data_IF_679442432901
#
_entry.id   IF_679442432901
#
_cell.length_a   1.000
_cell.length_b   1.000
_cell.length_c   1.000
_cell.angle_alpha   90.00
_cell.angle_beta   90.00
_cell.angle_gamma   90.00
#
_symmetry.space_group_name_H-M   'P 1'
#
loop_
_entity.id
_entity.type
_entity.pdbx_description
1 polymer ?
#
# COMPACT_ATOMS: atom_id res chain seq x y z
N UNK A 1 -14.87 -4.35 15.28
CA UNK A 1 -16.49 -4.36 14.22
C UNK A 1 -17.12 -5.47 14.33
N UNK A 2 -18.47 -5.13 14.47
CA UNK A 2 -19.45 -6.20 14.35
C UNK A 2 -19.92 -6.51 12.91
N UNK A 3 -20.03 -8.15 12.42
CA UNK A 3 -20.48 -8.59 11.22
C UNK A 3 -22.10 -8.17 11.30
N UNK A 4 -22.85 -8.31 10.31
CA UNK A 4 -23.91 -8.39 10.06
C UNK A 4 -24.81 -9.81 10.79
N UNK A 5 -25.63 -9.77 11.52
CA UNK A 5 -26.31 -11.13 12.12
C UNK A 5 -27.02 -11.81 11.48
N UNK A 6 -27.17 -13.06 11.51
CA UNK A 6 -28.21 -13.83 10.63
C UNK A 6 -27.79 -15.29 12.07
N UNK A 7 -29.68 -15.59 11.97
CA UNK A 7 -30.14 -16.87 12.39
C UNK A 7 -29.80 -18.15 12.26
N UNK A 8 -29.68 -18.51 11.34
CA UNK A 8 -29.15 -19.83 10.29
C UNK A 8 -27.69 -19.78 10.38
N UNK A 9 -26.76 -18.63 10.88
CA UNK A 9 -24.80 -18.97 9.97
C UNK A 9 -24.67 -18.60 11.42
N UNK A 10 -23.26 -19.52 11.73
CA UNK A 10 -22.96 -19.27 13.06
C UNK A 10 -21.38 -18.13 12.34
N UNK A 11 -22.39 -16.52 12.65
CA UNK A 11 -21.61 -15.39 12.46
C UNK A 11 -20.03 -15.26 13.30
N UNK A 12 -20.12 -15.90 14.52
CA UNK A 12 -19.48 -15.83 15.24
C UNK A 12 -18.29 -16.57 14.84
N UNK A 13 -18.34 -17.28 14.69
CA UNK A 13 -17.09 -18.58 13.61
C UNK A 13 -16.34 -17.33 12.97
N UNK A 14 -17.42 -16.89 12.05
CA UNK A 14 -16.66 -16.24 10.80
C UNK A 14 -16.10 -15.23 11.30
N UNK A 15 -16.39 -13.96 12.65
CA UNK A 15 -15.79 -13.30 13.14
C UNK A 15 -14.78 -13.64 13.99
N UNK A 16 -14.10 -14.53 13.86
CA UNK A 16 -13.32 -15.32 14.85
C UNK A 16 -12.17 -15.72 13.79
N UNK A 17 -12.48 -15.85 12.54
CA UNK A 17 -11.45 -15.97 11.25
C UNK A 17 -10.03 -15.49 11.74
N UNK A 18 -10.03 -14.43 12.15
CA UNK A 18 -8.40 -13.52 12.45
C UNK A 18 -7.77 -13.56 13.88
N UNK A 19 -8.82 -14.29 14.71
CA UNK A 19 -8.29 -14.22 16.53
C UNK A 19 -6.87 -14.87 16.21
N UNK A 20 -6.71 -16.30 15.70
CA UNK A 20 -5.36 -16.59 15.16
C UNK A 20 -4.67 -16.21 13.95
N UNK A 21 -4.04 -15.28 13.59
CA UNK A 21 -3.01 -15.57 12.39
C UNK A 21 -1.78 -15.16 12.81
N UNK A 22 -1.12 -16.28 11.94
CA UNK A 22 0.52 -15.60 12.34
C UNK A 22 1.20 -15.39 10.86
N UNK A 23 -0.24 -15.06 10.05
CA UNK A 23 0.80 -15.05 8.66
C UNK A 23 -0.62 -13.93 7.78
N UNK A 24 -0.30 -13.43 6.73
CA UNK A 24 -0.70 -12.76 6.26
C UNK A 24 -1.99 -13.17 5.35
N UNK A 25 -1.91 -14.63 4.64
CA UNK A 25 -2.57 -15.55 3.94
C UNK A 25 -4.00 -15.61 4.09
N UNK A 26 -4.53 -15.77 5.43
CA UNK A 26 -6.27 -15.74 5.41
C UNK A 26 -6.36 -14.58 5.45
N UNK A 27 -6.20 -13.57 5.63
CA UNK A 27 -6.81 -12.29 4.90
C UNK A 27 -6.87 -12.52 3.72
N UNK A 28 -5.87 -12.44 2.99
CA UNK A 28 -5.65 -12.25 1.59
C UNK A 28 -6.79 -13.48 0.94
N UNK A 29 -6.57 -14.55 1.59
CA UNK A 29 -7.82 -15.64 1.47
C UNK A 29 -9.15 -15.08 1.19
N UNK A 30 -9.82 -14.70 2.06
CA UNK A 30 -10.94 -14.61 2.30
C UNK A 30 -11.22 -13.33 1.16
N UNK A 31 -10.71 -12.16 1.03
CA UNK A 31 -10.61 -11.12 0.24
C UNK A 31 -11.16 -11.43 -1.02
N UNK A 32 -9.79 -12.28 -1.33
CA UNK A 32 -10.39 -12.96 -3.24
C UNK A 32 -11.25 -13.70 -3.14
N UNK A 33 -11.37 -14.57 -2.42
CA UNK A 33 -13.06 -15.45 -1.93
C UNK A 33 -14.42 -14.72 -2.23
N UNK A 34 -14.11 -13.15 -2.01
CA UNK A 34 -15.61 -12.82 -1.71
C UNK A 34 -15.19 -11.45 -2.69
N UNK A 35 -14.15 -11.25 -3.37
CA UNK A 35 -14.33 -10.56 -4.48
C UNK A 35 -14.67 -11.36 -5.79
N UNK A 36 -14.12 -13.24 -5.91
CA UNK A 36 -14.43 -13.82 -7.09
C UNK A 36 -15.92 -14.30 -6.51
N UNK A 37 -16.47 -14.09 -5.48
CA UNK A 37 -17.67 -14.81 -5.44
C UNK A 37 -18.85 -13.42 -5.78
N UNK A 38 -18.66 -12.36 -5.32
CA UNK A 38 -19.12 -11.31 -6.19
C UNK A 38 -18.90 -11.05 -7.26
N UNK A 39 -17.92 -11.19 -8.45
CA UNK A 39 -17.89 -11.06 -9.41
C UNK A 39 -18.63 -11.96 -10.17
N UNK A 40 -18.24 -13.84 -10.13
CA UNK A 40 -19.06 -14.27 -10.81
C UNK A 40 -20.26 -15.02 -9.97
N UNK A 41 -20.47 -14.90 -9.06
CA UNK A 41 -22.09 -15.53 -8.76
C UNK A 41 -21.95 -16.92 -8.55
N UNK A 42 -20.75 -18.11 -8.73
CA UNK A 42 -20.71 -19.03 -9.13
C UNK A 42 -20.05 -19.25 -7.31
N UNK A 43 -20.68 -20.34 -6.73
CA UNK A 43 -20.35 -20.93 -5.46
C UNK A 43 -18.97 -21.92 -5.50
N UNK A 44 -18.81 -22.49 -6.58
CA UNK A 44 -17.65 -23.33 -7.23
C UNK A 44 -16.20 -22.24 -7.66
N UNK A 45 -15.76 -22.79 -6.71
CA UNK A 45 -14.03 -21.31 -7.02
C UNK A 45 -12.72 -22.43 -7.01
N UNK A 46 -12.32 -22.11 -8.51
CA UNK A 46 -11.12 -23.25 -8.28
C UNK A 46 -9.75 -22.29 -7.12
N UNK A 47 -8.97 -23.35 -6.65
CA UNK A 47 -7.40 -22.90 -5.89
C UNK A 47 -6.88 -22.07 -6.41
N UNK A 48 -6.52 -22.27 -7.72
CA UNK A 48 -5.54 -21.24 -8.97
C UNK A 48 -5.85 -20.31 -8.90
N UNK A 49 -7.67 -19.84 -9.12
CA UNK A 49 -7.67 -18.72 -8.82
C UNK A 49 -8.12 -17.73 -7.97
N UNK A 50 -8.35 -18.41 -6.63
CA UNK A 50 -7.83 -17.95 -5.20
C UNK A 50 -6.93 -17.11 -5.19
N UNK A 51 -5.96 -18.32 -5.59
CA UNK A 51 -4.13 -17.58 -5.00
C UNK A 51 -3.63 -17.01 -5.70
N UNK A 52 -4.20 -16.76 -7.01
CA UNK A 52 -3.86 -16.09 -8.17
C UNK A 52 -4.41 -14.45 -7.64
N UNK A 53 -5.74 -14.54 -6.96
CA UNK A 53 -6.48 -13.23 -7.17
C UNK A 53 -5.78 -12.94 -5.63
N UNK A 54 -5.14 -13.93 -4.11
CA UNK A 54 -4.23 -13.70 -3.25
C UNK A 54 -3.34 -12.39 -3.82
N UNK A 55 -2.29 -12.94 -4.45
CA UNK A 55 -1.21 -12.22 -5.23
C UNK A 55 -1.51 -11.38 -5.68
N UNK A 56 -2.37 -10.91 -6.19
CA UNK A 56 -2.90 -9.85 -6.37
C UNK A 56 -3.19 -8.63 -5.72
N UNK A 57 -4.19 -9.19 -5.20
CA UNK A 57 -4.51 -8.33 -3.84
C UNK A 57 -2.98 -7.55 -3.09
N UNK A 58 -2.24 -8.59 -2.61
CA UNK A 58 -0.92 -8.08 -2.36
C UNK A 58 0.46 -7.46 -2.46
N UNK A 59 -0.02 -7.57 -3.92
CA UNK A 59 0.89 -7.11 -5.08
C UNK A 59 1.74 -5.81 -4.86
N UNK A 60 0.50 -4.94 -4.85
CA UNK A 60 0.77 -3.28 -4.29
C UNK A 60 1.59 -3.30 -2.79
N UNK A 61 0.35 -3.62 -2.05
CA UNK A 61 1.47 -3.32 -0.11
C UNK A 61 2.97 -3.92 -0.40
N UNK A 62 2.84 -4.75 -0.98
CA UNK A 62 4.45 -5.28 -1.05
C UNK A 62 5.37 -4.32 -1.68
N UNK A 63 4.98 -4.61 -2.87
CA UNK A 63 6.42 -4.24 -4.03
C UNK A 63 6.13 -2.57 -4.01
N UNK A 64 5.01 -1.97 -4.57
CA UNK A 64 5.10 -0.72 -4.50
C UNK A 64 5.15 -0.17 -3.08
N UNK A 65 4.43 -0.44 -2.24
CA UNK A 65 4.62 0.72 -0.57
C UNK A 65 5.51 -0.43 0.61
N UNK A 66 6.33 -1.25 -0.09
CA UNK A 66 7.17 -1.90 0.99
C UNK A 66 6.57 -2.37 1.66
N UNK A 67 5.52 -2.70 1.80
CA UNK A 67 4.87 -2.63 3.42
C UNK A 67 5.59 -4.05 3.87
N UNK A 68 6.05 -4.15 5.17
CA UNK A 68 6.64 -5.90 5.45
C UNK A 68 5.70 -6.43 6.32
N UNK A 69 5.10 -7.64 5.75
CA UNK A 69 4.13 -8.64 6.66
C UNK A 69 4.54 -9.92 7.29
N UNK A 70 6.21 -9.22 7.92
CA UNK A 70 6.69 -10.03 8.68
C UNK A 70 8.00 -11.15 8.68
N UNK A 71 8.67 -10.93 9.22
CA UNK A 71 10.56 -11.52 8.84
C UNK A 71 9.81 -13.12 8.35
N UNK A 72 9.03 -14.02 8.89
CA UNK A 72 8.46 -15.21 8.38
C UNK A 72 7.64 -15.39 7.89
N UNK A 73 6.70 -14.70 7.05
CA UNK A 73 5.96 -14.68 6.57
C UNK A 73 5.97 -14.94 4.73
N UNK A 74 6.05 -16.13 4.90
CA UNK A 74 6.17 -16.77 3.73
C UNK A 74 5.63 -16.46 2.30
N UNK A 75 4.32 -15.59 2.57
CA UNK A 75 3.55 -15.07 1.57
C UNK A 75 4.44 -13.69 0.46
N UNK A 76 5.01 -13.07 1.89
CA UNK A 76 5.61 -11.77 1.44
C UNK A 76 6.90 -12.39 0.20
N UNK A 77 7.67 -13.21 0.56
CA UNK A 77 8.39 -13.98 0.36
C UNK A 77 8.34 -14.42 -1.20
N UNK A 78 7.09 -15.41 -1.34
CA UNK A 78 6.89 -15.61 -2.47
C UNK A 78 6.72 -14.82 -3.45
N UNK A 79 5.92 -13.28 -2.80
CA UNK A 79 5.06 -12.42 -4.23
C UNK A 79 6.42 -11.68 -4.39
N UNK A 80 7.62 -11.29 -3.44
CA UNK A 80 9.24 -10.35 -3.93
C UNK A 80 9.75 -11.63 -4.78
N UNK A 81 9.98 -12.93 -5.15
CA UNK A 81 10.52 -13.80 -5.32
C UNK A 81 10.11 -13.83 -6.92
N UNK A 82 8.61 -13.98 -7.30
CA UNK A 82 7.65 -13.84 -8.30
C UNK A 82 8.37 -12.34 -8.75
N UNK A 83 8.28 -11.34 -8.31
CA UNK A 83 8.30 -10.13 -8.68
C UNK A 83 10.04 -10.03 -9.69
N UNK A 84 10.70 -10.77 -9.10
CA UNK A 84 12.22 -10.92 -9.00
C UNK A 84 12.30 -11.64 -10.15
N UNK A 85 11.84 -12.83 -10.59
CA UNK A 85 12.32 -13.90 -11.37
C UNK A 85 11.76 -13.43 -12.82
N UNK A 86 10.29 -12.38 -12.66
CA UNK A 86 9.26 -11.63 -13.70
C UNK A 86 9.63 -10.76 -13.96
N UNK A 87 10.49 -9.80 -13.41
CA UNK A 87 10.30 -7.98 -13.88
C UNK A 87 9.29 -7.47 -13.93
N UNK A 88 7.88 -8.30 -13.60
CA UNK A 88 6.50 -7.56 -13.63
C UNK A 88 6.72 -6.45 -12.40
N UNK A 89 6.06 -5.26 -13.17
CA UNK A 89 6.13 -3.59 -12.67
C UNK A 89 5.60 -3.81 -11.24
N UNK A 90 6.05 -3.12 -10.56
CA UNK A 90 5.63 -2.65 -9.14
C UNK A 90 4.19 -2.38 -8.77
N UNK A 91 3.60 -1.37 -9.82
CA UNK A 91 2.35 -1.06 -10.31
C UNK A 91 1.79 -1.54 -11.09
N UNK A 92 1.83 -2.81 -11.49
CA UNK A 92 1.26 -3.59 -13.00
C UNK A 92 -0.41 -3.30 -12.23
N UNK A 93 -1.43 -3.51 -13.51
CA UNK A 93 -2.68 -3.56 -13.06
C UNK A 93 -3.12 -4.65 -12.60
N UNK A 94 -4.32 -4.57 -11.58
CA UNK A 94 -4.66 -6.39 -11.05
C UNK A 94 -5.38 -7.26 -12.00
N UNK A 95 -6.06 -6.72 -13.01
CA UNK A 95 -6.42 -7.61 -13.75
C UNK A 95 -5.13 -8.55 -14.97
N UNK A 96 -4.51 -7.28 -15.07
CA UNK A 96 -3.13 -7.86 -16.11
C UNK A 96 -2.78 -8.81 -15.27
N UNK A 97 -1.96 -8.46 -14.14
CA UNK A 97 -1.22 -9.87 -13.17
C UNK A 97 -1.98 -10.68 -12.69
N UNK A 98 -3.19 -10.85 -12.95
CA UNK A 98 -4.31 -11.89 -12.86
C UNK A 98 -4.09 -12.95 -13.91
N UNK A 99 -3.97 -12.09 -14.60
CA UNK A 99 -4.24 -12.61 -16.57
C UNK A 99 -2.89 -13.45 -16.61
N UNK A 100 -1.83 -13.06 -16.36
CA UNK A 100 -0.12 -13.23 -16.71
C UNK A 100 -0.16 -14.93 -15.13
N UNK A 101 -0.70 -14.49 -13.96
CA UNK A 101 -0.50 -15.48 -13.51
C UNK A 101 -1.52 -16.91 -13.60
N UNK A 102 -1.85 -16.75 -14.09
CA UNK A 102 -3.14 -17.82 -14.57
C UNK A 102 -2.54 -18.31 -15.96
N UNK A 103 -2.05 -17.47 -16.99
CA UNK A 103 -1.13 -17.86 -18.22
C UNK A 103 -0.13 -18.00 -18.15
N UNK A 104 0.77 -18.10 -16.81
CA UNK A 104 2.16 -18.43 -16.80
C UNK A 104 2.52 -19.63 -16.45
N UNK A 105 3.28 -20.99 -17.32
CA UNK A 105 3.80 -21.95 -17.64
C UNK A 105 5.35 -22.15 -16.91
N UNK A 106 5.75 -21.55 -16.56
CA UNK A 106 7.03 -21.12 -15.46
C UNK A 106 7.02 -22.33 -14.08
N UNK A 107 7.41 -23.59 -14.06
CA UNK A 107 7.38 -24.40 -12.93
C UNK A 107 7.64 -23.55 -11.67
N UNK A 108 8.61 -22.48 -12.01
CA UNK A 108 8.96 -21.35 -10.71
C UNK A 108 7.97 -20.87 -10.04
N UNK A 109 7.85 -19.98 -11.18
CA UNK A 109 6.34 -18.86 -10.76
C UNK A 109 5.00 -19.58 -10.47
N UNK A 110 4.56 -20.83 -11.26
CA UNK A 110 3.92 -22.15 -10.43
C UNK A 110 3.68 -22.64 -9.40
N UNK A 111 5.54 -23.08 -8.84
CA UNK A 111 5.39 -23.97 -7.60
C UNK A 111 5.56 -22.57 -6.40
N UNK A 112 5.53 -21.19 -6.69
CA UNK A 112 5.81 -19.63 -5.75
C UNK A 112 3.97 -20.01 -5.28
N UNK A 113 2.85 -19.45 -6.40
CA UNK A 113 1.67 -19.48 -6.29
C UNK A 113 1.43 -20.88 -5.65
N UNK A 114 1.76 -21.64 -5.95
CA UNK A 114 0.92 -23.25 -5.11
C UNK A 114 1.25 -23.33 -3.70
N UNK A 115 1.89 -22.72 -3.37
CA UNK A 115 2.96 -22.83 -2.14
C UNK A 115 1.67 -22.99 -1.04
N UNK A 116 0.68 -22.11 -1.19
CA UNK A 116 -0.51 -21.63 -0.10
C UNK A 116 -1.35 -22.71 -0.41
N UNK A 117 -1.51 -23.93 -1.12
CA UNK A 117 -2.71 -24.35 -1.68
C UNK A 117 -2.96 -25.72 -0.18
N UNK A 118 -1.58 -25.85 -0.19
CA UNK A 118 -1.73 -26.93 0.96
C UNK A 118 -1.97 -26.40 2.53
N UNK A 119 -2.49 -24.88 2.69
CA UNK A 119 -2.42 -24.41 4.27
C UNK A 119 -3.64 -23.47 4.56
N UNK A 120 -3.95 -22.70 3.73
CA UNK A 120 -4.41 -21.88 3.67
C UNK A 120 -6.58 -21.95 3.93
N UNK A 121 -6.90 -23.10 2.67
CA UNK A 121 -8.12 -23.16 2.49
C UNK A 121 -8.25 -24.15 4.32
N UNK A 122 -7.39 -25.20 4.61
CA UNK A 122 -7.69 -25.73 5.77
C UNK A 122 -7.57 -24.88 7.07
N UNK A 123 -6.86 -24.07 7.03
CA UNK A 123 -6.50 -22.80 8.11
C UNK A 123 -7.75 -22.18 8.34
N UNK A 124 -8.53 -21.22 7.38
CA UNK A 124 -9.47 -20.99 7.16
C UNK A 124 -10.61 -21.49 8.01
N UNK A 125 -10.90 -22.75 7.80
CA UNK A 125 -11.95 -23.11 8.36
C UNK A 125 -11.79 -23.64 9.99
N UNK A 126 -10.40 -23.08 10.67
CA UNK A 126 -9.89 -23.34 11.98
C UNK A 126 -11.47 -23.20 12.87
N UNK A 127 -11.85 -22.19 12.80
CA UNK A 127 -13.16 -21.90 14.12
C UNK A 127 -14.35 -22.98 13.66
N UNK A 128 -14.50 -23.55 12.88
CA UNK A 128 -15.24 -24.43 12.52
C UNK A 128 -14.69 -26.01 13.26
N UNK A 129 -13.33 -25.98 12.69
CA UNK A 129 -12.86 -27.09 13.05
C UNK A 129 -11.53 -27.06 13.89
N UNK A 130 -11.77 -26.74 15.13
CA UNK A 130 -10.87 -26.71 15.61
C UNK A 130 -9.87 -27.85 16.08
N UNK A 131 -8.26 -28.21 15.75
CA UNK A 131 -7.26 -29.22 16.28
C UNK A 131 -7.78 -30.15 15.39
N UNK A 132 -8.73 -29.91 14.19
CA UNK A 132 -8.98 -31.02 12.93
C UNK A 132 -7.28 -31.20 11.90
N UNK A 133 -7.02 -32.37 11.81
CA UNK A 133 -6.44 -32.72 10.63
C UNK A 133 -6.74 -31.93 9.48
N UNK A 134 -5.74 -31.85 8.58
CA UNK A 134 -6.38 -31.78 7.10
C UNK A 134 -7.59 -32.33 6.16
N UNK A 135 -7.16 -33.71 6.88
CA UNK A 135 -7.83 -35.00 6.10
C UNK A 135 -9.34 -34.95 6.46
N UNK A 136 -9.11 -34.44 8.12
CA UNK A 136 -10.64 -34.27 8.55
C UNK A 136 -11.80 -33.19 8.38
N UNK A 137 -10.51 -32.03 8.11
CA UNK A 137 -11.68 -30.90 7.84
C UNK A 137 -12.31 -30.93 6.09
N UNK A 138 -11.30 -31.91 5.16
CA UNK A 138 -12.35 -32.25 4.03
C UNK A 138 -13.38 -33.34 4.14
N UNK A 139 -12.86 -34.06 5.24
CA UNK A 139 -14.15 -34.94 5.38
C UNK A 139 -15.29 -34.32 6.16
N UNK A 140 -15.26 -33.46 6.80
CA UNK A 140 -15.82 -32.83 7.81
C UNK A 140 -16.82 -31.43 6.66
N UNK A 141 -16.06 -31.09 5.78
CA UNK A 141 -16.70 -30.12 5.50
C UNK A 141 -17.41 -30.34 4.47
N UNK A 142 -16.80 -31.52 3.61
CA UNK A 142 -18.01 -32.23 2.65
C UNK A 142 -19.43 -32.15 2.87
N UNK A 143 -20.39 -32.52 3.74
CA UNK A 143 -21.32 -32.04 4.46
C UNK A 143 -21.59 -30.76 4.69
N UNK A 144 -20.67 -29.87 4.83
CA UNK A 144 -21.49 -28.27 5.30
C UNK A 144 -21.16 -28.94 7.02
N UNK A 145 -20.33 -29.74 7.55
CA UNK A 145 -20.86 -29.68 9.32
C UNK A 145 -20.65 -28.47 10.12
N UNK A 146 -21.56 -28.28 10.94
CA UNK A 146 -21.02 -27.16 11.53
C UNK A 146 -22.01 -25.87 10.51
N UNK A 147 -22.39 -25.72 9.69
CA UNK A 147 -22.48 -24.80 8.34
C UNK A 147 -21.63 -24.07 8.20
N UNK A 148 -20.55 -24.76 8.10
CA UNK A 148 -19.38 -24.27 7.64
C UNK A 148 -19.58 -23.46 6.27
N UNK A 149 -18.30 -22.71 6.44
CA UNK A 149 -18.64 -21.19 5.04
C UNK A 149 -18.61 -22.00 3.58
N UNK A 150 -17.49 -23.43 3.56
CA UNK A 150 -17.46 -23.76 2.19
C UNK A 150 -16.45 -25.34 2.44
N UNK A 151 -17.11 -25.96 1.45
CA UNK A 151 -16.58 -27.12 1.11
C UNK A 151 -15.49 -27.57 0.60
N UNK A 152 -14.35 -28.09 0.39
CA UNK A 152 -13.16 -28.82 0.00
C UNK A 152 -12.86 -29.75 -0.72
N UNK A 153 -12.92 -29.60 -2.60
CA UNK A 153 -12.89 -30.47 -3.25
C UNK A 153 -11.06 -30.40 -3.54
N UNK A 154 -10.68 -31.86 -2.73
CA UNK A 154 -9.21 -32.17 -2.84
C UNK A 154 -8.60 -33.10 -4.14
N UNK A 155 -9.72 -33.12 -4.78
CA UNK A 155 -9.33 -33.90 -6.16
C UNK A 155 -8.59 -32.99 -7.10
N UNK A 156 -7.83 -32.96 -8.35
CA UNK A 156 -7.40 -32.12 -9.01
C UNK A 156 -8.48 -32.24 -10.31
N UNK A 157 -9.06 -30.86 -10.50
CA UNK A 157 -8.54 -29.44 -10.35
C UNK A 157 -9.46 -29.28 -8.92
N UNK A 158 -8.33 -28.74 -7.69
CA UNK A 158 -9.25 -28.28 -6.63
C UNK A 158 -9.83 -27.47 -6.58
N UNK A 159 -11.23 -27.54 -5.88
CA UNK A 159 -11.70 -26.40 -5.36
C UNK A 159 -12.69 -26.12 -4.04
N UNK A 160 -13.07 -25.00 -4.28
CA UNK A 160 -14.06 -25.19 -2.82
C UNK A 160 -15.10 -24.88 -3.47
N UNK A 161 -16.33 -25.49 -3.03
CA UNK A 161 -17.97 -24.63 -3.05
C UNK A 161 -18.15 -23.83 -1.78
N UNK A 162 -18.98 -22.49 -2.32
CA UNK A 162 -19.13 -22.04 -1.16
C UNK A 162 -20.66 -22.48 -0.44
N UNK A 163 -21.10 -22.98 0.80
CA UNK A 163 -22.12 -23.65 1.19
C UNK A 163 -23.26 -22.31 1.22
N UNK A 164 -24.46 -22.68 0.49
CA UNK A 164 -25.65 -21.78 -0.25
C UNK A 164 -26.32 -21.28 0.94
N UNK A 165 -26.27 -21.16 1.84
CA UNK A 165 -26.57 -20.57 3.32
C UNK A 165 -25.62 -19.33 3.17
N UNK A 166 -24.56 -19.68 3.12
CA UNK A 166 -23.65 -18.49 2.98
C UNK A 166 -23.47 -17.57 1.56
N UNK A 167 -24.05 -18.14 0.98
CA UNK A 167 -24.01 -17.04 -0.68
C UNK A 167 -24.40 -16.03 -0.61
N UNK A 168 -25.94 -15.76 -0.34
CA UNK A 168 -26.78 -14.52 -0.26
C UNK A 168 -25.89 -13.91 1.21
N UNK A 169 -25.67 -14.18 2.16
CA UNK A 169 -25.52 -13.53 3.13
C UNK A 169 -23.86 -12.68 2.63
N UNK A 170 -22.89 -13.63 2.02
CA UNK A 170 -21.26 -12.99 1.71
C UNK A 170 -21.49 -12.45 0.38
N UNK A 171 -22.94 -12.03 -0.11
CA UNK A 171 -23.12 -11.39 -1.62
C UNK A 171 -23.69 -9.94 -1.08
N UNK A 172 -24.48 -10.16 0.07
CA UNK A 172 -25.26 -9.24 0.58
C UNK A 172 -24.44 -8.31 1.22
N UNK A 173 -23.64 -8.69 1.99
CA UNK A 173 -22.56 -8.08 2.89
C UNK A 173 -21.10 -7.73 2.58
N UNK A 174 -21.56 -7.98 1.31
CA UNK A 174 -19.74 -8.48 0.44
C UNK A 174 -18.80 -7.19 1.13
N UNK A 175 -19.42 -5.44 0.98
CA UNK A 175 -18.51 -4.12 1.51
C UNK A 175 -18.11 -4.65 2.79
N UNK A 176 -19.11 -4.61 3.77
CA UNK A 176 -19.05 -4.55 5.06
C UNK A 176 -17.83 -5.66 5.61
N UNK A 177 -17.80 -7.13 5.04
CA UNK A 177 -17.09 -8.05 4.92
C UNK A 177 -15.67 -7.58 4.16
N UNK A 178 -15.86 -7.36 3.78
CA UNK A 178 -14.58 -6.48 2.72
C UNK A 178 -13.74 -4.97 3.82
N UNK A 179 -14.21 -4.22 4.24
CA UNK A 179 -13.97 -3.45 5.37
C UNK A 179 -13.38 -4.65 6.63
N UNK A 180 -14.29 -5.83 6.60
CA UNK A 180 -14.03 -6.15 8.25
C UNK A 180 -12.37 -7.14 7.91
N UNK A 181 -11.86 -7.53 6.99
CA UNK A 181 -11.02 -7.91 6.13
C UNK A 181 -9.62 -6.76 5.96
N UNK A 182 -9.97 -5.98 5.49
CA UNK A 182 -8.80 -4.68 5.73
C UNK A 182 -8.54 -4.00 7.12
N UNK A 183 -9.85 -4.17 7.79
CA UNK A 183 -9.22 -3.33 9.14
C UNK A 183 -8.49 -4.20 9.92
N UNK A 184 -8.81 -5.78 10.00
CA UNK A 184 -7.78 -6.70 10.19
C UNK A 184 -6.66 -6.18 10.05
N UNK A 185 -6.79 -6.65 8.99
CA UNK A 185 -5.50 -6.55 8.47
C UNK A 185 -4.20 -5.21 8.19
N UNK A 186 -4.67 -4.48 8.04
CA UNK A 186 -4.22 -3.10 8.59
C UNK A 186 -3.45 -3.50 10.28
N UNK A 187 -4.64 -3.44 11.32
CA UNK A 187 -4.00 -4.04 12.41
C UNK A 187 -3.26 -4.82 12.76
N UNK A 188 -3.26 -5.77 12.24
CA UNK A 188 -2.23 -6.96 11.57
C UNK A 188 -0.63 -6.33 11.23
N UNK A 189 -1.05 -5.52 9.77
CA UNK A 189 0.18 -4.86 9.73
C UNK A 189 0.61 -4.17 10.15
N UNK A 190 0.21 -3.15 10.85
CA UNK A 190 1.07 -1.85 11.72
C UNK A 190 1.50 -2.82 13.06
N UNK A 191 0.91 -3.95 13.77
CA UNK A 191 1.77 -4.65 14.52
C UNK A 191 3.59 -5.15 13.97
N UNK A 192 3.60 -5.20 12.52
CA UNK A 192 4.58 -5.48 11.85
C UNK A 192 5.62 -4.22 11.35
N UNK A 193 4.85 -3.24 11.31
CA UNK A 193 5.63 -1.81 10.60
C UNK A 193 5.10 -0.62 11.56
N UNK A 194 5.60 -0.85 12.88
CA UNK A 194 5.15 0.57 13.85
C UNK A 194 5.16 1.92 13.07
N UNK A 195 6.26 2.75 12.63
CA UNK A 195 6.40 3.13 12.10
C UNK A 195 6.31 3.75 10.72
N UNK A 196 5.32 3.17 9.94
CA UNK A 196 5.11 3.27 8.74
C UNK A 196 4.08 4.16 8.72
N UNK A 197 4.21 5.19 7.91
CA UNK A 197 2.41 5.87 7.89
C UNK A 197 1.57 5.59 7.08
N UNK A 198 0.55 5.67 7.56
CA UNK A 198 -0.87 5.28 6.76
C UNK A 198 -0.93 4.00 5.94
N UNK A 199 -0.54 2.87 6.58
CA UNK A 199 -0.87 1.46 6.15
C UNK A 199 -2.25 1.65 5.69
N UNK A 200 -3.39 1.82 6.26
CA UNK A 200 -5.06 1.59 5.60
C UNK A 200 -5.06 2.08 3.93
N UNK A 201 -4.44 2.98 4.10
CA UNK A 201 -4.56 3.45 2.54
C UNK A 201 -3.43 2.66 1.63
N UNK A 202 -2.47 2.31 1.88
CA UNK A 202 -1.47 1.56 1.23
C UNK A 202 -2.02 -0.19 1.06
N UNK A 203 -3.34 -0.76 1.47
CA UNK A 203 -3.59 -1.74 1.37
C UNK A 203 -4.12 -2.13 -0.02
N UNK A 204 -4.98 -1.31 -0.51
CA UNK A 204 -5.38 -0.88 -1.73
C UNK A 204 -4.99 0.28 -2.92
N UNK A 205 -4.44 -0.62 -4.38
CA UNK A 205 -4.15 0.16 -5.11
C UNK A 205 -5.52 1.47 -5.79
N UNK A 206 -5.37 2.43 -5.33
CA UNK A 206 -5.97 3.49 -6.28
C UNK A 206 -6.30 3.58 -7.47
N UNK A 207 -7.72 4.02 -8.09
CA UNK A 207 -7.66 3.68 -9.65
C UNK A 207 -6.84 4.77 -10.09
N UNK A 208 -6.20 6.07 -9.68
CA UNK A 208 -5.70 6.93 -10.13
C UNK A 208 -4.80 7.31 -8.90
N UNK A 209 -3.48 8.57 -9.23
CA UNK A 209 -3.52 9.02 -8.43
C UNK A 209 -3.84 10.74 -8.50
N UNK A 210 -4.34 11.41 -7.41
CA UNK A 210 -4.87 12.42 -7.44
C UNK A 210 -4.02 13.72 -8.29
N UNK A 211 -3.91 14.60 -8.98
CA UNK A 211 -3.59 15.59 -10.13
C UNK A 211 -3.03 16.42 -8.14
N UNK A 212 -1.74 16.87 -8.69
CA UNK A 212 -0.97 17.69 -7.79
C UNK A 212 -1.37 19.17 -8.01
N UNK A 213 -2.90 19.05 -8.29
CA UNK A 213 -3.02 20.75 -9.11
C UNK A 213 -2.88 21.62 -8.63
N UNK A 214 -3.82 21.59 -6.67
CA UNK A 214 -3.32 22.77 -6.10
C UNK A 214 -1.64 23.05 -5.44
N UNK A 215 -1.21 22.19 -5.43
CA UNK A 215 0.27 21.99 -4.81
C UNK A 215 1.27 23.02 -6.28
N UNK A 216 0.65 23.00 -6.98
CA UNK A 216 1.49 23.20 -8.22
C UNK A 216 1.04 24.54 -8.55
N UNK A 217 -0.57 25.08 -8.41
CA UNK A 217 -0.76 26.46 -8.33
C UNK A 217 -0.32 27.19 -6.78
N UNK A 218 0.03 26.83 -5.68
CA UNK A 218 0.89 27.12 -4.66
C UNK A 218 2.17 27.30 -5.19
N UNK A 219 2.77 26.69 -5.87
CA UNK A 219 4.48 26.73 -6.24
C UNK A 219 4.40 28.10 -7.38
N UNK A 220 3.43 28.28 -8.44
CA UNK A 220 2.56 29.17 -9.18
C UNK A 220 2.86 30.88 -8.74
N UNK A 221 2.56 31.19 -7.35
CA UNK A 221 2.59 31.85 -6.56
C UNK A 221 4.01 31.93 -6.19
N UNK A 222 4.90 30.94 -5.54
CA UNK A 222 6.26 31.41 -5.41
C UNK A 222 6.77 31.93 -6.71
N UNK A 223 6.79 31.45 -7.60
CA UNK A 223 7.34 31.91 -8.90
C UNK A 223 7.10 32.95 -9.65
N UNK A 224 5.59 33.86 -9.07
CA UNK A 224 5.63 34.84 -9.22
C UNK A 224 6.46 36.11 -8.64
N UNK A 225 6.92 35.65 -7.35
CA UNK A 225 7.67 36.76 -6.61
C UNK A 225 9.49 36.63 -7.17
N UNK A 226 9.71 35.07 -7.24
CA UNK A 226 11.47 34.49 -7.53
C UNK A 226 11.54 34.80 -9.23
N UNK A 227 10.25 34.77 -9.93
CA UNK A 227 10.57 34.70 -11.39
C UNK A 227 11.44 32.94 -11.96
N UNK A 228 12.42 32.66 -10.97
CA UNK A 228 13.14 31.44 -11.63
C UNK A 228 13.33 30.99 -10.36
N UNK A 229 13.53 29.91 -10.09
CA UNK A 229 13.94 28.83 -8.68
C UNK A 229 14.49 27.55 -9.40
N UNK A 230 16.10 27.86 -8.89
CA UNK A 230 16.86 26.86 -8.76
C UNK A 230 16.34 25.65 -8.57
N UNK A 231 16.85 24.84 -8.88
CA UNK A 231 16.15 23.41 -9.07
C UNK A 231 16.69 22.73 -7.97
N UNK A 232 16.43 22.19 -6.93
CA UNK A 232 17.31 21.55 -5.46
C UNK A 232 18.38 20.63 -6.00
N UNK A 233 18.08 20.02 -6.93
CA UNK A 233 18.93 18.51 -7.71
C UNK A 233 20.13 18.79 -8.61
N UNK A 234 19.75 19.89 -9.24
CA UNK A 234 20.60 20.27 -10.62
C UNK A 234 21.23 21.34 -10.41
N UNK A 235 20.62 22.07 -9.48
CA UNK A 235 20.70 23.82 -9.83
C UNK A 235 20.40 24.93 -10.92
N UNK A 236 19.63 24.04 -11.79
CA UNK A 236 19.69 24.42 -12.97
C UNK A 236 17.94 25.17 -12.97
N UNK A 237 18.05 26.53 -13.64
CA UNK A 237 16.36 27.65 -13.15
C UNK A 237 15.54 26.69 -13.62
N UNK A 238 14.52 27.01 -13.44
CA UNK A 238 13.05 26.48 -13.04
C UNK A 238 12.32 27.51 -13.43
N UNK A 239 11.83 27.38 -14.95
CA UNK A 239 10.50 28.62 -15.35
C UNK A 239 9.08 28.01 -14.72
N UNK A 240 8.03 29.03 -14.42
CA UNK A 240 6.98 28.81 -14.49
C UNK A 240 6.15 27.83 -15.45
N UNK A 241 6.53 27.79 -16.62
CA UNK A 241 5.69 27.26 -17.80
C UNK A 241 6.17 25.87 -17.62
N UNK A 242 7.26 25.35 -17.20
CA UNK A 242 7.92 23.88 -17.33
C UNK A 242 8.65 23.35 -15.87
N UNK A 243 7.67 22.86 -15.04
CA UNK A 243 8.16 22.22 -13.90
C UNK A 243 7.23 21.37 -13.24
N UNK A 244 7.48 20.10 -12.73
CA UNK A 244 6.64 19.13 -12.26
C UNK A 244 6.60 19.35 -10.64
N UNK A 245 5.67 19.10 -9.73
CA UNK A 245 5.98 18.89 -8.74
C UNK A 245 6.60 17.68 -8.01
N UNK A 246 7.26 17.51 -6.77
CA UNK A 246 7.84 15.93 -7.19
C UNK A 246 7.97 15.91 -5.31
N UNK A 247 7.66 14.96 -5.00
CA UNK A 247 7.89 14.48 -3.30
C UNK A 247 9.09 14.26 -2.80
N UNK A 248 9.75 14.90 -2.05
CA UNK A 248 11.41 14.81 -1.77
C UNK A 248 11.57 13.36 -1.04
N UNK A 249 10.40 13.36 -0.05
CA UNK A 249 10.54 11.69 -0.15
C UNK A 249 9.30 10.82 -0.66
N UNK A 250 9.49 9.72 -1.43
CA UNK A 250 8.70 9.29 -2.17
C UNK A 250 7.36 9.10 -1.48
N UNK A 251 6.46 9.39 -2.41
CA UNK A 251 4.85 8.96 -1.81
C UNK A 251 4.89 8.11 -1.99
N UNK A 252 5.21 6.61 -2.39
CA UNK A 252 4.50 5.04 -2.12
C UNK A 252 5.55 5.13 -0.58
N UNK A 253 6.32 5.91 0.27
CA UNK A 253 6.52 6.07 1.62
C UNK A 253 5.61 6.58 2.26
N UNK A 254 5.50 8.09 2.26
CA UNK A 254 4.92 8.91 3.06
C UNK A 254 3.15 9.19 2.63
N UNK A 255 2.58 8.60 1.41
CA UNK A 255 0.89 8.16 1.30
C UNK A 255 0.33 9.86 1.65
N UNK A 256 0.64 10.76 1.14
CA UNK A 256 0.04 12.25 0.87
C UNK A 256 0.80 13.06 0.35
N UNK A 257 -0.36 13.97 -0.03
CA UNK A 257 0.88 14.89 -1.16
C UNK A 257 0.67 16.70 0.11
N UNK A 258 1.42 16.15 1.15
CA UNK A 258 1.27 17.71 1.69
C UNK A 258 2.80 18.54 1.33
N UNK A 259 2.05 19.98 1.25
CA UNK A 259 3.10 20.92 0.45
C UNK A 259 4.98 20.74 1.34
N UNK A 260 4.69 20.54 2.55
CA UNK A 260 5.76 20.40 3.26
C UNK A 260 7.07 19.51 2.87
N UNK A 261 6.81 18.30 1.80
CA UNK A 261 7.34 17.07 0.91
C UNK A 261 7.38 17.42 -0.22
N UNK A 262 6.94 18.60 -0.55
CA UNK A 262 6.44 18.93 -2.24
C UNK A 262 7.41 20.11 -2.68
N UNK A 263 7.88 19.47 -4.10
CA UNK A 263 8.80 20.93 -4.26
C UNK A 263 8.68 21.18 -5.93
N UNK A 264 9.21 21.92 -6.80
CA UNK A 264 9.17 22.23 -7.84
C UNK A 264 10.75 21.66 -8.38
N UNK A 265 10.51 21.36 -9.48
CA UNK A 265 11.72 20.48 -10.01
C UNK A 265 11.51 20.08 -11.52
N UNK A 266 12.55 19.85 -12.14
CA UNK A 266 12.59 19.81 -13.81
C UNK A 266 11.71 18.45 -13.91
N UNK A 267 11.03 18.73 -15.13
CA UNK A 267 10.36 17.15 -15.50
C UNK A 267 10.97 15.90 -15.70
N UNK A 268 11.88 15.64 -16.23
CA UNK A 268 13.09 14.57 -16.54
C UNK A 268 13.63 13.64 -14.87
N UNK A 269 14.00 14.81 -13.89
CA UNK A 269 14.72 14.68 -12.37
C UNK A 269 13.28 14.11 -12.01
N UNK A 270 11.68 14.69 -11.90
CA UNK A 270 10.75 13.68 -11.05
C UNK A 270 10.94 12.46 -11.78
N UNK A 271 10.94 12.30 -13.13
CA UNK A 271 10.96 10.70 -13.83
C UNK A 271 12.20 9.68 -13.29
N UNK A 272 13.46 11.16 -13.23
CA UNK A 272 14.78 10.20 -13.09
C UNK A 272 14.55 9.85 -11.58
N UNK A 273 14.07 10.49 -10.16
CA UNK A 273 14.04 10.36 -8.93
C UNK A 273 13.23 9.16 -8.49
N UNK A 274 12.00 9.52 -9.68
CA UNK A 274 10.87 8.34 -8.99
C UNK A 274 10.29 8.42 -7.52
N UNK A 275 10.81 6.88 -7.23
CA UNK A 275 10.15 6.37 -5.72
C UNK A 275 11.55 6.36 -4.99
N UNK A 276 12.73 7.25 -5.49
CA UNK A 276 13.57 7.29 -4.78
C UNK A 276 13.97 8.27 -4.10
N UNK A 277 15.01 7.71 -2.59
CA UNK A 277 15.15 8.63 -1.56
C UNK A 277 16.03 9.86 -1.85
N UNK A 278 16.20 11.37 -1.61
CA UNK A 278 16.87 12.30 -1.47
C UNK A 278 18.04 11.73 -0.81
N UNK A 279 19.47 11.72 -1.00
CA UNK A 279 20.63 12.31 -0.04
C UNK A 279 20.54 13.36 0.55
N UNK A 280 20.07 12.96 1.76
CA UNK A 280 20.06 14.54 3.11
C UNK A 280 21.35 15.30 3.14
N UNK A 281 22.43 14.82 2.78
CA UNK A 281 23.57 15.39 2.89
C UNK A 281 23.83 16.27 2.05
N UNK A 282 23.36 16.09 0.69
CA UNK A 282 23.30 16.51 -0.66
C UNK A 282 22.39 17.99 -0.93
N UNK A 283 21.24 17.34 -0.21
CA UNK A 283 20.15 18.18 -1.11
C UNK A 283 19.43 19.06 0.39
N UNK A 284 19.34 18.59 1.94
CA UNK A 284 18.43 19.03 3.01
C UNK A 284 18.59 20.72 2.69
N UNK A 285 19.89 21.58 2.28
CA UNK A 285 20.12 22.58 2.64
C UNK A 285 18.88 23.42 1.74
N UNK A 286 19.35 23.17 0.70
CA UNK A 286 18.74 23.43 -1.03
C UNK A 286 17.43 23.10 -0.57
N UNK A 287 16.71 22.39 0.01
CA UNK A 287 15.26 21.92 0.31
C UNK A 287 14.91 22.70 1.35
N UNK A 288 15.35 23.30 2.23
CA UNK A 288 14.81 23.87 3.42
C UNK A 288 14.55 25.54 3.06
N UNK A 289 15.71 25.64 2.09
CA UNK A 289 15.89 27.28 2.12
C UNK A 289 14.35 27.51 1.13
N UNK A 290 14.46 26.82 -0.16
CA UNK A 290 13.18 26.57 -0.90
C UNK A 290 11.67 26.78 0.09
N UNK A 291 11.78 25.87 0.97
CA UNK A 291 10.32 25.56 1.66
C UNK A 291 10.54 27.38 2.72
N UNK A 292 11.26 27.28 3.40
CA UNK A 292 11.56 28.42 4.02
C UNK A 292 11.26 30.03 3.24
N UNK A 293 11.80 29.85 2.01
CA UNK A 293 11.41 30.95 0.83
C UNK A 293 9.37 30.97 0.76
N UNK A 294 9.09 29.77 0.42
CA UNK A 294 7.75 29.73 0.04
C UNK A 294 6.91 29.68 1.54
N UNK A 295 7.44 29.27 2.34
CA UNK A 295 6.06 29.95 3.75
C UNK A 295 6.33 31.06 3.70
N UNK A 296 7.36 32.16 3.92
CA UNK A 296 7.39 33.43 4.11
C UNK A 296 6.74 34.20 2.92
N UNK A 297 6.80 33.66 1.58
CA UNK A 297 6.42 34.76 0.49
C UNK A 297 4.75 34.43 0.62
N UNK A 298 4.39 33.13 0.37
CA UNK A 298 2.85 32.86 0.50
C UNK A 298 2.27 33.48 2.02
N UNK A 299 2.52 33.45 3.21
CA UNK A 299 2.30 33.46 4.39
C UNK A 299 2.20 35.31 4.12
N UNK A 300 2.96 36.04 3.73
CA UNK A 300 3.23 37.66 3.74
C UNK A 300 1.83 37.73 2.70
N UNK A 301 1.38 36.73 1.45
CA UNK A 301 0.95 37.55 0.33
C UNK A 301 -0.38 37.32 1.25
N UNK A 302 -0.63 36.20 1.26
CA UNK A 302 -2.32 35.58 1.68
C UNK A 302 -2.16 34.97 3.21
N UNK A 303 -1.93 35.24 4.42
CA UNK A 303 -1.64 34.82 5.89
C UNK A 303 -2.69 33.31 6.08
N UNK A 304 -4.27 33.53 5.18
CA UNK A 304 -4.96 32.67 5.50
C UNK A 304 -5.32 31.50 4.57
N UNK A 305 -4.10 31.13 3.97
CA UNK A 305 -4.17 30.27 2.76
C UNK A 305 -4.15 28.93 3.33
N UNK A 306 -5.52 28.18 3.27
CA UNK A 306 -5.42 26.87 3.86
C UNK A 306 -4.40 26.51 3.76
N UNK A 307 -3.71 25.94 2.61
CA UNK A 307 -2.66 25.28 1.98
C UNK A 307 -1.20 25.24 3.09
N UNK A 308 -1.40 26.31 3.96
CA UNK A 308 0.22 26.69 4.66
C UNK A 308 -0.54 25.41 5.95
N UNK A 309 -1.38 24.83 6.03
CA UNK A 309 -1.69 24.34 7.45
C UNK A 309 -0.75 22.65 6.97
N UNK A 310 -0.80 22.73 5.98
CA UNK A 310 0.06 21.44 5.45
C UNK A 310 2.05 21.19 6.15
N UNK A 311 2.06 22.42 6.40
CA UNK A 311 3.09 22.89 7.39
C UNK A 311 3.32 22.55 8.77
N UNK A 312 1.98 22.25 9.51
CA UNK A 312 1.69 22.19 10.79
C UNK A 312 2.81 21.08 11.69
N UNK A 313 3.25 19.91 10.24
CA UNK A 313 4.50 19.18 11.18
C UNK A 313 5.24 19.50 11.80
N UNK A 314 5.91 20.69 11.16
CA UNK A 314 7.16 21.60 11.79
C UNK A 314 6.84 21.90 12.77
N UNK A 315 5.57 21.63 13.94
CA UNK A 315 5.13 22.67 14.67
C UNK A 315 5.37 24.04 14.91
N UNK A 316 4.77 24.61 15.49
CA UNK A 316 4.53 26.22 16.02
C UNK A 316 3.45 26.40 14.90
N UNK A 317 3.46 28.07 15.39
CA UNK A 317 2.17 28.87 14.38
C UNK A 317 2.93 28.88 12.94
N UNK A 318 2.44 29.32 11.71
CA UNK A 318 2.57 29.38 10.25
C UNK A 318 2.99 30.69 10.90
N UNK A 319 2.64 31.83 11.63
CA UNK A 319 3.52 32.99 11.83
C UNK A 319 5.03 32.41 11.91
N UNK A 320 5.56 31.91 13.12
CA UNK A 320 6.58 31.67 13.45
C UNK A 320 7.23 30.87 12.71
N UNK A 321 7.01 29.99 12.61
CA UNK A 321 7.38 29.41 10.60
C UNK A 321 7.99 29.93 10.16
N UNK A 322 7.36 31.61 9.65
CA UNK A 322 7.89 32.38 8.45
C UNK A 322 8.81 33.10 8.83
N UNK A 323 8.68 33.58 10.43
CA UNK A 323 9.29 34.26 10.95
C UNK A 323 11.44 33.61 11.14
N UNK A 324 11.32 32.25 11.66
CA UNK A 324 12.28 31.43 12.00
C UNK A 324 13.57 31.78 11.24
N UNK A 325 14.71 31.98 12.10
CA UNK A 325 16.06 31.75 11.58
C UNK A 325 16.25 30.42 10.46
N UNK A 326 17.31 30.40 9.44
CA UNK A 326 17.14 29.45 8.94
C UNK A 326 17.59 28.28 9.46
N UNK A 327 18.79 28.28 10.46
CA UNK A 327 19.18 27.57 11.16
C UNK A 327 17.88 26.50 12.32
N UNK A 328 17.53 27.30 12.75
CA UNK A 328 16.21 26.65 13.41
C UNK A 328 15.05 26.04 12.79
N UNK A 329 14.51 26.70 11.42
CA UNK A 329 14.11 26.01 10.52
C UNK A 329 14.76 24.92 10.06
N UNK A 330 15.89 24.89 9.65
CA UNK A 330 16.56 23.55 8.88
C UNK A 330 16.61 22.56 10.53
N UNK A 331 16.82 22.58 11.27
CA UNK A 331 16.67 21.98 12.92
C UNK A 331 15.55 21.20 12.42
N UNK A 332 13.96 22.28 12.08
CA UNK A 332 13.13 21.32 12.47
C UNK A 332 13.04 20.45 11.22
N UNK A 333 12.79 21.05 10.08
CA UNK A 333 12.81 19.78 8.85
C UNK A 333 13.96 18.85 9.12
N UNK A 334 15.32 18.75 9.19
CA UNK A 334 16.21 17.88 9.86
C UNK A 334 15.40 16.70 10.90
N UNK A 335 14.77 16.99 11.97
CA UNK A 335 13.95 16.07 12.81
C UNK A 335 12.70 15.67 12.44
N UNK A 336 12.24 15.80 11.30
CA UNK A 336 11.08 15.64 10.20
C UNK A 336 11.23 14.74 9.50
N UNK A 337 12.52 14.84 8.94
CA UNK A 337 12.65 14.02 7.51
C UNK A 337 13.82 12.64 8.12
N UNK A 338 15.01 13.21 8.67
CA UNK A 338 16.05 12.15 8.78
C UNK A 338 15.38 11.18 9.24
N UNK A 339 13.92 11.26 10.50
CA UNK A 339 13.50 9.50 10.86
C UNK A 339 12.83 8.98 9.24
N UNK A 340 12.07 9.79 8.98
CA UNK A 340 10.97 9.11 7.78
C UNK A 340 11.90 8.51 6.74
N UNK A 341 13.04 9.19 6.08
CA UNK A 341 14.68 8.99 5.48
C UNK A 341 14.68 7.34 6.03
N UNK A 342 15.38 7.54 6.96
CA UNK A 342 15.92 5.80 7.89
C UNK A 342 14.76 5.08 7.93
N UNK A 343 13.29 5.19 7.90
CA UNK A 343 12.60 4.11 7.98
C UNK A 343 12.22 3.58 6.51
N UNK A 344 12.07 4.18 5.40
CA UNK A 344 12.11 4.23 4.18
C UNK A 344 13.33 3.47 3.43
N UNK A 345 14.57 4.25 4.36
CA UNK A 345 15.96 3.03 3.63
C UNK A 345 15.76 1.91 4.30
N UNK A 346 15.10 1.68 5.72
CA UNK A 346 14.95 0.32 6.52
C UNK A 346 13.74 -0.92 5.52
N UNK A 347 12.88 -0.35 4.92
CA UNK A 347 11.81 -0.59 4.09
C UNK A 347 12.50 -1.30 2.53
N UNK A 348 13.56 -1.19 2.45
CA UNK A 348 14.22 -1.52 0.81
C UNK A 348 13.97 -0.24 -0.08
N UNK A 349 13.59 1.15 0.09
CA UNK A 349 13.55 2.05 -0.60
C UNK A 349 15.41 2.46 -0.91
N UNK A 350 15.32 2.69 -2.37
CA UNK A 350 16.66 2.90 -2.95
C UNK A 350 17.24 4.63 -2.93
N UNK A 351 18.49 4.81 -2.50
CA UNK A 351 18.58 6.40 -2.77
C UNK A 351 18.86 6.87 -4.40
N UNK A 352 18.39 7.91 -4.77
CA UNK A 352 18.43 8.90 -6.06
C UNK A 352 19.78 8.88 -6.20
N UNK A 353 20.69 8.63 -7.33
CA UNK A 353 22.14 8.64 -7.75
C UNK A 353 21.78 9.40 -8.69
N UNK A 354 22.32 11.01 -8.59
CA UNK A 354 22.30 11.80 -10.01
C UNK A 354 23.20 10.85 -11.30
N UNK A 355 23.28 10.07 -11.97
CA UNK A 355 23.69 9.52 -13.35
C UNK A 355 24.65 10.95 -13.62
N UNK A 356 26.23 11.36 -13.02
CA UNK A 356 26.98 11.81 -13.77
C UNK A 356 27.37 11.35 -14.88
N UNK A 357 26.79 11.93 -16.43
CA UNK A 357 26.87 11.57 -17.41
C UNK A 357 25.88 12.03 -18.13
N UNK A 358 25.69 13.65 -18.34
CA UNK A 358 25.37 13.98 -19.18
C UNK A 358 25.79 15.69 -19.35
N UNK A 359 27.19 16.07 -19.39
CA UNK A 359 27.72 17.65 -19.69
C UNK A 359 27.14 17.61 -21.42
#
# INVERSE_FOLDING_TARGET
>A
MQLPDNKELPINLLAGVFNKTTATYKFYWFISLLEILNEKRDNRIYFKDILARMICNSWYPINYFKISFGFFDMFDYNIKEIQRITGTSLDINKLELFDFLITNRSPKVNSLVNHFEKQVPYRFLSPWFPNKSNKDIVELSSGFSNNCIYRIFDARPKAIEINEKWSNYLIANNRILLDFCFWNLALYLQSKNPNVPDIPNKLIKPISRSPLTKQRHFWLGVFDELHEIPCIYTNSSLKKENFSVEHFIPFSFVSHDLLWNLIPVNPSINISKSNKLPVLSLFLDKFVELQQFAIKTTFRKNPNNKLLEDYQFLGGSISDLADLHFDEFRKKYYNLLSPLVQIAENMGFEYWEKKTGAL
#
